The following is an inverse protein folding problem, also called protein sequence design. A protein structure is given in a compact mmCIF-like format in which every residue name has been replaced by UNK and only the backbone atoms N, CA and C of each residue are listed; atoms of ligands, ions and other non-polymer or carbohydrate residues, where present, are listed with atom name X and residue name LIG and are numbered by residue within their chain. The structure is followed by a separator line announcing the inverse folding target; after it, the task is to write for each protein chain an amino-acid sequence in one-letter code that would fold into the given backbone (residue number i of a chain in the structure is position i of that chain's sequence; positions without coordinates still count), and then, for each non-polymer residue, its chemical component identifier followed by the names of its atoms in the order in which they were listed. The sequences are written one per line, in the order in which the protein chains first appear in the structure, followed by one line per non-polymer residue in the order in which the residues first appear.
data_IF_457855881170
#
_entry.id   IF_457855881170
#
_cell.length_a   1.000
_cell.length_b   1.000
_cell.length_c   1.000
_cell.angle_alpha   90.00
_cell.angle_beta   90.00
_cell.angle_gamma   90.00
#
_symmetry.space_group_name_H-M   'P 1'
#
loop_
_entity.id
_entity.type
_entity.pdbx_description
1 polymer ?
#
# COMPACT_ATOMS: atom_id res chain seq x y z
N UNK A 1 1.81 16.97 19.79
CA UNK A 1 2.79 15.39 19.51
C UNK A 1 3.92 16.21 18.54
N UNK A 2 4.81 15.81 18.51
CA UNK A 2 5.80 16.62 17.68
C UNK A 2 5.88 15.46 16.51
N UNK A 3 5.75 14.39 16.85
CA UNK A 3 5.45 12.78 15.77
C UNK A 3 4.49 12.52 14.97
N UNK A 4 3.17 13.35 15.60
CA UNK A 4 1.78 12.87 14.83
C UNK A 4 1.66 13.00 13.05
N UNK A 5 1.77 14.43 13.14
CA UNK A 5 2.04 14.52 11.31
C UNK A 5 2.69 13.17 10.22
N UNK A 6 3.78 12.94 11.26
CA UNK A 6 4.79 11.58 10.38
C UNK A 6 3.99 9.55 10.39
N UNK A 7 3.59 9.77 11.45
CA UNK A 7 2.93 9.21 12.10
C UNK A 7 1.20 8.81 11.07
N UNK A 8 0.32 9.82 10.94
CA UNK A 8 -0.39 9.93 9.69
C UNK A 8 -0.27 9.43 8.44
N UNK A 9 0.75 9.77 8.01
CA UNK A 9 1.37 10.15 6.96
C UNK A 9 2.14 8.02 6.53
N UNK A 10 2.75 7.67 7.50
CA UNK A 10 3.07 6.20 7.70
C UNK A 10 1.65 5.59 7.45
N UNK A 11 1.28 5.70 8.69
CA UNK A 11 -0.66 5.20 8.69
C UNK A 11 -1.32 5.24 7.62
N UNK A 12 -1.74 6.45 6.92
CA UNK A 12 -2.09 6.37 5.92
C UNK A 12 -1.87 5.77 4.61
N UNK A 13 -0.19 5.30 4.48
CA UNK A 13 0.51 4.55 3.06
C UNK A 13 -0.13 3.30 3.41
N UNK A 14 0.14 2.76 4.59
CA UNK A 14 0.08 1.15 5.07
C UNK A 14 -1.18 0.59 4.86
N UNK A 15 -2.55 1.46 5.46
CA UNK A 15 -3.47 1.73 5.46
C UNK A 15 -4.68 1.58 4.21
N UNK A 16 -3.85 2.50 3.12
CA UNK A 16 -4.49 2.41 1.73
C UNK A 16 -3.82 1.24 1.11
N UNK A 17 -2.98 0.84 1.38
CA UNK A 17 -2.26 -0.67 0.87
C UNK A 17 -3.19 -1.62 1.22
N UNK A 18 -3.50 -1.70 2.68
CA UNK A 18 -4.42 -2.75 3.12
C UNK A 18 -5.69 -2.96 2.62
N UNK A 19 -6.28 -1.70 2.40
CA UNK A 19 -7.29 -1.37 2.22
C UNK A 19 -7.61 -2.05 0.28
N UNK A 20 -6.54 -1.49 -0.30
CA UNK A 20 -6.63 -1.93 -1.22
C UNK A 20 -6.51 -3.24 -1.92
N UNK A 21 -5.89 -3.99 -1.21
CA UNK A 21 -5.76 -5.96 -1.05
C UNK A 21 -6.89 -5.96 -0.51
N UNK A 22 -7.57 -5.92 0.42
CA UNK A 22 -8.93 -5.97 0.50
C UNK A 22 -9.75 -5.78 -0.54
N UNK A 23 -9.68 -4.37 -1.27
CA UNK A 23 -10.71 -4.15 -2.36
C UNK A 23 -10.62 -5.22 -3.60
N UNK A 24 -9.55 -5.34 -3.82
CA UNK A 24 -9.19 -6.33 -4.74
C UNK A 24 -9.55 -7.38 -4.70
N UNK A 25 -9.75 -8.45 -3.09
CA UNK A 25 -9.97 -9.51 -3.49
C UNK A 25 -11.66 -9.53 -3.46
N UNK A 26 -12.10 -8.58 -3.15
CA UNK A 26 -13.74 -8.97 -2.99
C UNK A 26 -14.19 -8.42 -4.60
N UNK A 27 -13.44 -7.23 -5.61
CA UNK A 27 -14.21 -6.56 -6.32
C UNK A 27 -13.65 -7.60 -8.04
N UNK A 28 -12.59 -7.93 -7.69
CA UNK A 28 -11.32 -8.83 -8.55
C UNK A 28 -11.42 -8.26 -10.03
N UNK A 29 -10.86 -6.79 -9.79
CA UNK A 29 -10.38 -5.44 -10.49
C UNK A 29 -8.86 -5.96 -11.07
N UNK A 30 -8.17 -6.28 -12.23
CA UNK A 30 -7.17 -6.47 -12.62
C UNK A 30 -6.16 -5.63 -12.76
N UNK A 31 -6.44 -4.55 -12.37
CA UNK A 31 -5.68 -3.32 -12.27
C UNK A 31 -5.06 -3.20 -10.29
N UNK A 32 -5.75 -4.13 -9.93
CA UNK A 32 -5.07 -4.03 -8.77
C UNK A 32 -4.33 -5.77 -8.28
N UNK A 33 -3.99 -6.25 -8.88
CA UNK A 33 -3.56 -7.40 -8.95
C UNK A 33 -1.84 -7.59 -8.51
N UNK A 34 -2.21 -8.19 -7.25
CA UNK A 34 -1.03 -9.22 -6.37
C UNK A 34 -0.74 -10.45 -6.37
N UNK A 35 -0.01 -10.74 -7.66
CA UNK A 35 -0.08 -12.41 -8.04
C UNK A 35 1.38 -12.43 -7.35
N UNK A 36 0.88 -13.58 -6.45
CA UNK A 36 1.82 -14.63 -5.59
C UNK A 36 2.15 -15.37 -6.78
N UNK A 37 2.94 -15.58 -7.34
CA UNK A 37 3.69 -16.46 -7.94
C UNK A 37 4.82 -17.11 -6.81
N UNK A 38 4.57 -18.72 -6.84
CA UNK A 38 5.06 -19.48 -5.69
C UNK A 38 5.41 -20.67 -6.81
N UNK A 39 6.47 -20.31 -7.90
CA UNK A 39 6.98 -21.50 -8.80
C UNK A 39 8.27 -21.67 -7.60
N UNK A 40 7.96 -23.07 -7.16
CA UNK A 40 9.05 -23.89 -6.93
C UNK A 40 9.99 -24.05 -8.03
N UNK A 41 11.08 -23.24 -8.39
CA UNK A 41 12.06 -23.88 -9.04
C UNK A 41 13.15 -24.53 -8.64
N UNK A 42 13.55 -25.63 -9.20
CA UNK A 42 14.39 -26.39 -8.81
C UNK A 42 15.48 -25.75 -8.11
N UNK A 43 16.17 -24.37 -8.26
CA UNK A 43 16.73 -23.71 -7.56
C UNK A 43 16.47 -22.81 -6.09
N UNK A 44 15.50 -23.37 -6.01
CA UNK A 44 14.79 -22.48 -4.78
C UNK A 44 13.86 -21.38 -5.06
N UNK A 45 13.11 -21.78 -3.58
CA UNK A 45 11.70 -20.67 -3.66
C UNK A 45 11.86 -19.46 -3.86
N UNK A 46 11.59 -18.69 -5.35
CA UNK A 46 11.42 -17.40 -5.34
C UNK A 46 9.90 -16.83 -5.55
N UNK A 47 9.64 -15.75 -3.92
CA UNK A 47 8.42 -14.81 -4.29
C UNK A 47 8.46 -13.89 -5.16
N UNK A 48 7.52 -13.67 -6.51
CA UNK A 48 7.27 -12.52 -7.06
C UNK A 48 6.16 -12.19 -6.41
N UNK A 49 6.35 -10.77 -5.91
CA UNK A 49 5.45 -9.99 -5.59
C UNK A 49 5.14 -8.83 -6.16
N UNK A 50 4.26 -8.92 -7.32
CA UNK A 50 3.54 -7.81 -7.73
C UNK A 50 2.40 -7.15 -7.35
N UNK A 51 3.27 -5.58 -7.10
CA UNK A 51 2.45 -4.46 -6.68
C UNK A 51 1.89 -3.51 -7.88
N UNK A 52 0.38 -3.83 -8.04
CA UNK A 52 0.25 -2.19 -9.09
C UNK A 52 0.68 -1.28 -8.81
N UNK A 53 0.99 -0.67 -9.70
CA UNK A 53 1.55 0.97 -9.65
C UNK A 53 0.58 2.25 -9.11
N UNK A 54 -0.37 1.80 -9.59
CA UNK A 54 -1.49 2.79 -9.03
C UNK A 54 -2.13 2.42 -7.45
N UNK A 55 -2.33 1.36 -6.98
CA UNK A 55 -2.15 1.17 -5.19
C UNK A 55 -1.39 2.23 -4.97
N UNK A 56 -0.30 1.48 -5.48
CA UNK A 56 1.24 2.37 -4.75
C UNK A 56 1.19 3.98 -5.03
N UNK A 57 0.72 4.34 -6.27
CA UNK A 57 0.29 6.07 -6.40
C UNK A 57 -0.39 6.53 -5.36
N UNK A 58 -1.50 5.85 -5.08
CA UNK A 58 -2.57 6.52 -4.48
C UNK A 58 -2.07 6.44 -2.67
N UNK A 59 -1.21 5.37 -2.29
CA UNK A 59 -0.38 5.41 -0.86
C UNK A 59 -0.12 6.89 -0.61
N UNK A 60 1.24 7.04 -1.53
CA UNK A 60 1.74 7.90 -1.80
C UNK A 60 1.09 9.44 -1.59
N UNK A 61 -0.05 9.50 -2.18
CA UNK A 61 -1.03 10.85 -2.15
C UNK A 61 -1.77 10.42 -0.78
N UNK A 62 -2.43 9.26 -0.64
CA UNK A 62 -3.09 9.67 1.18
C UNK A 62 -1.70 9.88 2.53
N UNK A 63 -0.83 9.56 2.05
CA UNK A 63 0.50 9.61 3.25
C UNK A 63 0.75 11.27 2.90
N UNK A 64 0.81 12.23 1.59
CA UNK A 64 1.38 13.73 1.88
C UNK A 64 -0.03 13.88 2.38
N UNK A 65 -0.86 13.62 1.68
CA UNK A 65 -2.57 14.28 3.02
C UNK A 65 -2.56 14.13 4.42
N UNK A 66 -2.02 12.87 4.77
CA UNK A 66 -1.99 12.91 6.54
C UNK A 66 -1.02 13.77 6.93
N UNK A 67 0.35 13.81 6.21
CA UNK A 67 1.07 15.06 6.49
C UNK A 67 0.81 16.12 6.51
N UNK A 68 0.11 16.67 5.52
CA UNK A 68 -0.31 17.95 5.79
C UNK A 68 -1.22 18.34 6.59
N UNK A 69 -2.01 17.32 7.02
CA UNK A 69 -3.38 17.77 7.80
C UNK A 69 -3.23 17.67 9.18
N UNK A 70 -1.79 16.52 9.31
CA UNK A 70 -1.26 16.43 10.83
C UNK A 70 -0.69 17.82 11.21
N UNK A 71 -0.02 18.55 9.56
CA UNK A 71 0.49 19.90 10.42
C UNK A 71 -0.15 21.19 10.27
N UNK A 72 -1.18 20.86 9.44
CA UNK A 72 -2.22 21.78 10.02
C UNK A 72 -2.72 22.12 11.36
N UNK A 73 -2.78 21.08 11.98
CA UNK A 73 -3.43 20.85 13.28
C UNK A 73 -2.83 21.55 15.00
N UNK A 74 -1.52 21.76 13.81
CA UNK A 74 -0.41 21.97 14.79
C UNK A 74 0.01 23.88 14.93
#
# INVERSE_FOLDING_TARGET
MKYFPYFLSIFGFFLTIILYFLLERYISVDWFVYNYYGNTSDDGTRFEAEIAWLPLLLAVLVSYFGWKLGKRKR
#
